data_IF_337654820849
#
_entry.id   IF_337654820849
#
_cell.length_a   1.000
_cell.length_b   1.000
_cell.length_c   1.000
_cell.angle_alpha   90.00
_cell.angle_beta   90.00
_cell.angle_gamma   90.00
#
_symmetry.space_group_name_H-M   'P 1'
#
loop_
_entity.id
_entity.type
_entity.pdbx_description
1 polymer ?
#
# COMPACT_ATOMS: atom_id res chain seq x y z
N UNK A 1 -41.36 14.51 31.76
CA UNK A 1 -40.00 15.13 31.23
C UNK A 1 -39.36 13.97 30.74
N UNK A 2 -38.59 13.91 29.65
CA UNK A 2 -39.24 14.70 28.13
C UNK A 2 -38.33 13.30 27.17
N UNK A 3 -39.05 13.01 26.41
CA UNK A 3 -38.84 11.89 24.90
C UNK A 3 -37.51 13.08 24.27
N UNK A 4 -36.52 12.27 24.60
CA UNK A 4 -35.37 12.22 23.64
C UNK A 4 -35.95 12.16 22.11
N UNK A 5 -36.00 13.21 21.52
CA UNK A 5 -36.53 13.20 20.01
C UNK A 5 -34.97 13.44 18.78
N UNK A 6 -34.91 12.63 18.67
CA UNK A 6 -33.21 12.36 18.03
C UNK A 6 -34.17 13.41 16.32
N UNK A 7 -34.00 14.57 16.21
CA UNK A 7 -34.40 15.47 15.13
C UNK A 7 -32.63 15.90 14.49
N UNK A 8 -32.53 15.89 13.31
CA UNK A 8 -31.68 16.18 12.48
C UNK A 8 -30.77 15.10 12.63
N UNK A 9 -30.62 13.54 11.37
CA UNK A 9 -30.04 13.45 10.15
C UNK A 9 -29.50 15.03 9.68
N UNK A 10 -28.96 15.91 9.73
CA UNK A 10 -28.16 16.96 8.95
C UNK A 10 -27.94 16.36 7.79
N UNK A 11 -28.63 15.75 6.63
CA UNK A 11 -28.55 15.59 5.31
C UNK A 11 -27.40 16.89 4.30
N UNK A 12 -26.46 17.59 5.30
CA UNK A 12 -25.88 17.92 4.52
C UNK A 12 -24.50 16.90 4.36
N UNK A 13 -25.03 16.63 2.89
CA UNK A 13 -24.06 15.64 2.03
C UNK A 13 -23.04 17.28 1.55
N UNK A 14 -21.67 16.88 2.52
CA UNK A 14 -20.69 17.65 2.60
C UNK A 14 -19.99 17.34 1.09
N UNK A 15 -20.26 18.79 0.37
CA UNK A 15 -19.71 18.59 -0.67
C UNK A 15 -18.67 17.85 -0.86
N UNK A 16 -17.56 18.06 0.40
CA UNK A 16 -16.16 17.24 -0.04
C UNK A 16 -16.61 15.72 0.09
N UNK A 17 -16.75 15.26 1.52
CA UNK A 17 -17.58 13.90 0.61
C UNK A 17 -18.28 13.10 -0.08
N UNK A 18 -18.90 14.42 -1.20
CA UNK A 18 -19.19 13.62 -2.31
C UNK A 18 -18.21 14.21 -3.34
N UNK A 19 -17.19 15.65 -3.18
CA UNK A 19 -16.03 14.91 -4.38
C UNK A 19 -15.21 13.39 -3.73
N UNK A 20 -15.01 13.83 -2.90
CA UNK A 20 -14.18 12.15 -2.60
C UNK A 20 -14.83 10.53 -2.85
N UNK A 21 -16.30 10.89 -3.08
CA UNK A 21 -16.66 9.83 -3.73
C UNK A 21 -16.99 9.89 -5.29
N UNK A 22 -16.91 11.12 -5.85
CA UNK A 22 -16.52 11.34 -7.14
C UNK A 22 -15.12 11.69 -7.68
N UNK A 23 -14.41 11.80 -7.31
CA UNK A 23 -13.00 11.81 -7.46
C UNK A 23 -12.35 10.83 -8.34
N UNK A 24 -12.52 10.77 -9.80
CA UNK A 24 -11.70 9.58 -10.62
C UNK A 24 -11.05 8.76 -9.89
N UNK A 25 -12.11 7.51 -10.05
CA UNK A 25 -11.29 6.18 -9.28
C UNK A 25 -10.18 5.73 -9.85
N UNK A 26 -8.95 5.61 -8.94
CA UNK A 26 -7.72 4.79 -9.49
C UNK A 26 -8.21 3.66 -9.94
N UNK A 27 -7.90 3.71 -11.20
CA UNK A 27 -7.80 2.65 -12.37
C UNK A 27 -7.60 1.24 -11.04
N UNK A 28 -8.56 0.25 -11.92
CA UNK A 28 -7.81 -1.14 -10.94
C UNK A 28 -7.69 -2.34 -11.51
N UNK A 29 -7.68 -2.10 -13.03
CA UNK A 29 -7.79 -3.55 -14.17
C UNK A 29 -6.10 -3.16 -14.86
N UNK A 30 -5.61 -3.70 -15.07
CA UNK A 30 -3.82 -3.58 -15.61
C UNK A 30 -4.68 -3.02 -17.55
N UNK A 31 -5.29 -3.45 -18.00
CA UNK A 31 -6.09 -3.69 -19.14
C UNK A 31 -6.35 -2.52 -19.58
N UNK A 32 -6.85 -1.15 -18.98
CA UNK A 32 -7.64 0.07 -18.95
C UNK A 32 -6.28 0.77 -18.92
N UNK A 33 -5.30 0.43 -17.93
CA UNK A 33 -3.89 1.33 -17.36
C UNK A 33 -3.07 1.24 -18.88
N UNK A 34 -2.60 0.23 -19.31
CA UNK A 34 -1.83 0.13 -19.95
C UNK A 34 -1.91 0.68 -21.21
N UNK A 35 -3.17 0.85 -21.59
CA UNK A 35 -3.43 2.25 -23.02
C UNK A 35 -3.10 3.67 -22.28
N UNK A 36 -2.68 3.78 -20.96
CA UNK A 36 -2.48 5.28 -21.09
C UNK A 36 -0.92 5.12 -20.13
N UNK A 37 0.04 6.35 -21.28
CA UNK A 37 0.91 6.37 -21.51
C UNK A 37 2.03 6.51 -20.10
N UNK A 38 1.07 7.67 -19.23
CA UNK A 38 1.23 8.23 -17.52
C UNK A 38 1.54 7.22 -17.11
N UNK A 39 0.91 6.05 -16.74
CA UNK A 39 0.68 4.94 -16.37
C UNK A 39 2.01 4.01 -16.63
N UNK A 40 2.26 3.75 -17.71
CA UNK A 40 3.39 2.87 -18.28
C UNK A 40 4.37 3.29 -17.94
N UNK A 41 4.94 4.84 -17.97
CA UNK A 41 5.74 5.35 -17.57
C UNK A 41 5.98 5.00 -16.35
N UNK A 42 4.84 4.97 -15.13
CA UNK A 42 4.44 4.96 -13.69
C UNK A 42 5.24 3.14 -13.25
N UNK A 43 4.94 2.49 -13.75
CA UNK A 43 4.84 0.80 -13.97
C UNK A 43 6.90 0.54 -14.78
N UNK A 44 7.00 1.60 -15.67
CA UNK A 44 8.64 1.20 -15.86
C UNK A 44 9.42 1.76 -14.99
N UNK A 45 9.14 3.06 -14.19
CA UNK A 45 9.64 3.65 -13.31
C UNK A 45 9.68 2.74 -11.94
N UNK A 46 8.52 1.77 -11.41
CA UNK A 46 9.10 0.52 -10.71
C UNK A 46 9.81 -0.61 -10.67
N UNK A 47 9.64 -1.30 -12.37
CA UNK A 47 10.13 -2.17 -12.72
C UNK A 47 12.16 -1.98 -12.70
N UNK A 48 11.99 -0.33 -12.83
CA UNK A 48 13.62 -0.57 -12.68
C UNK A 48 14.22 -0.10 -11.27
N UNK A 49 13.07 0.60 -10.26
CA UNK A 49 13.65 0.43 -9.01
C UNK A 49 13.52 -1.08 -8.30
N UNK A 50 12.97 -2.13 -8.87
CA UNK A 50 12.52 -3.09 -8.07
C UNK A 50 14.03 -3.79 -9.05
N UNK A 51 14.64 -3.57 -10.33
CA UNK A 51 15.93 -4.01 -10.38
C UNK A 51 17.08 -3.24 -10.00
N UNK A 52 16.84 -2.00 -10.06
CA UNK A 52 18.16 -1.28 -9.18
C UNK A 52 18.21 -1.48 -7.79
N UNK A 53 17.11 -2.63 -7.08
CA UNK A 53 17.36 -3.05 -5.51
C UNK A 53 17.68 -4.38 -5.26
N UNK A 54 18.68 -5.13 -6.22
CA UNK A 54 18.68 -6.85 -6.44
C UNK A 54 18.07 -7.48 -5.39
N UNK A 55 16.73 -7.14 -4.91
CA UNK A 55 15.90 -7.75 -4.04
C UNK A 55 15.63 -9.02 -4.70
N UNK A 56 15.32 -9.46 -5.72
CA UNK A 56 14.94 -10.67 -6.60
C UNK A 56 15.41 -11.41 -7.77
N UNK A 57 15.66 -12.86 -7.99
CA UNK A 57 16.33 -13.74 -8.94
C UNK A 57 14.77 -14.33 -9.32
N UNK A 58 15.27 -14.64 -10.80
CA UNK A 58 13.99 -15.04 -11.98
C UNK A 58 14.49 -16.77 -11.13
N UNK A 59 13.69 -17.56 -10.20
CA UNK A 59 14.05 -18.49 -10.30
C UNK A 59 13.11 -20.03 -10.86
N UNK A 60 13.81 -20.74 -10.70
CA UNK A 60 12.51 -21.72 -11.09
C UNK A 60 11.53 -22.79 -9.99
N UNK A 61 10.25 -23.04 -10.20
CA UNK A 61 9.38 -23.04 -9.53
C UNK A 61 9.82 -24.35 -8.10
N UNK A 62 10.18 -24.13 -6.96
CA UNK A 62 10.73 -25.33 -5.74
C UNK A 62 9.84 -26.28 -6.14
N UNK A 63 9.93 -27.86 -6.08
CA UNK A 63 9.05 -29.16 -5.77
C UNK A 63 8.07 -28.54 -4.74
N UNK A 64 6.90 -28.45 -4.57
CA UNK A 64 6.22 -28.46 -3.75
C UNK A 64 5.88 -27.22 -3.09
N UNK A 65 6.37 -26.24 -3.91
CA UNK A 65 5.90 -24.81 -3.49
C UNK A 65 5.04 -24.39 -4.29
N UNK A 66 3.81 -23.28 -3.69
CA UNK A 66 3.28 -22.49 -4.86
C UNK A 66 3.06 -21.32 -5.57
N UNK A 67 3.35 -20.75 -6.65
CA UNK A 67 3.36 -19.48 -7.45
C UNK A 67 2.70 -18.50 -5.85
N UNK A 68 3.71 -17.43 -5.65
CA UNK A 68 2.68 -16.46 -4.99
C UNK A 68 2.16 -15.47 -6.23
N UNK A 69 0.88 -15.24 -6.57
CA UNK A 69 0.96 -13.98 -7.82
C UNK A 69 1.02 -12.58 -7.17
N UNK A 70 1.38 -11.80 -8.48
CA UNK A 70 1.81 -10.08 -8.05
C UNK A 70 0.34 -9.09 -8.32
N UNK A 71 0.33 -8.44 -8.12
CA UNK A 71 -0.59 -7.19 -8.74
C UNK A 71 0.05 -6.04 -8.58
N UNK A 72 -0.37 -5.19 -9.50
CA UNK A 72 -0.72 -3.72 -9.57
C UNK A 72 -1.51 -2.76 -8.91
N UNK A 73 -1.12 -2.42 -7.98
CA UNK A 73 -1.64 -1.23 -7.30
C UNK A 73 -1.48 0.07 -7.93
N UNK A 74 -2.24 1.00 -8.45
CA UNK A 74 -2.53 2.35 -8.84
C UNK A 74 -2.77 3.29 -8.14
N UNK A 75 -2.29 4.42 -8.24
CA UNK A 75 -2.92 5.70 -6.97
C UNK A 75 -2.70 6.96 -7.72
N UNK A 76 -3.52 7.63 -8.14
CA UNK A 76 -3.11 8.49 -8.12
C UNK A 76 -3.16 10.06 -7.37
N UNK A 77 -1.53 10.54 -7.10
CA UNK A 77 -1.08 11.30 -6.13
C UNK A 77 -1.52 12.51 -6.83
N UNK A 78 -2.46 13.66 -5.62
CA UNK A 78 -2.53 14.95 -5.93
C UNK A 78 -2.09 16.13 -5.09
N UNK A 79 -1.65 17.39 -5.70
CA UNK A 79 -1.49 18.07 -5.02
C UNK A 79 -2.13 18.77 -4.05
N UNK A 80 -1.55 19.89 -2.87
CA UNK A 80 -2.59 20.65 -2.40
C UNK A 80 -3.86 21.90 -2.61
N UNK A 81 -3.17 21.68 -4.51
CA UNK A 81 -4.68 22.29 -5.24
C UNK A 81 -6.25 21.61 -5.85
N UNK A 82 -5.52 20.01 -5.42
CA UNK A 82 -6.39 19.18 -6.17
C UNK A 82 -5.99 18.52 -7.40
N UNK A 83 -4.88 19.07 -8.47
CA UNK A 83 -4.76 18.68 -9.54
C UNK A 83 -3.86 17.42 -9.28
N UNK A 84 -3.63 16.37 -9.79
CA UNK A 84 -2.93 14.74 -10.05
C UNK A 84 -1.71 15.73 -10.97
N UNK A 85 -0.95 15.64 -9.39
CA UNK A 85 0.92 15.74 -9.62
C UNK A 85 1.72 14.66 -10.23
N UNK A 86 1.43 13.34 -9.94
CA UNK A 86 2.09 12.18 -10.08
C UNK A 86 1.22 10.74 -10.07
N UNK A 87 1.50 10.03 -11.00
CA UNK A 87 0.56 8.93 -10.99
C UNK A 87 1.64 7.71 -10.68
N UNK A 88 1.03 6.87 -10.09
CA UNK A 88 2.35 6.29 -9.14
C UNK A 88 1.59 4.44 -9.00
N UNK A 89 2.37 3.93 -9.61
CA UNK A 89 2.16 2.30 -9.80
C UNK A 89 3.19 1.36 -8.65
N UNK A 90 2.89 0.48 -8.37
CA UNK A 90 3.50 -0.33 -7.17
C UNK A 90 3.02 -1.86 -7.94
N UNK A 91 4.29 -2.52 -7.82
CA UNK A 91 3.96 -4.14 -7.60
C UNK A 91 4.09 -4.91 -6.89
N UNK A 92 2.86 -5.64 -6.17
CA UNK A 92 2.95 -5.88 -4.95
C UNK A 92 2.58 -7.37 -5.14
N UNK A 93 3.52 -8.31 -4.18
CA UNK A 93 2.74 -9.66 -4.10
C UNK A 93 1.48 -10.11 -3.03
N UNK A 94 0.66 -11.01 -3.85
CA UNK A 94 -0.53 -11.27 -3.13
C UNK A 94 -0.43 -12.35 -1.81
N UNK A 95 0.33 -11.01 -0.56
CA UNK A 95 0.36 -12.09 0.70
C UNK A 95 -0.51 -12.89 1.55
N UNK A 96 -1.86 -13.17 0.70
CA UNK A 96 -3.25 -14.30 1.64
C UNK A 96 -2.82 -15.13 1.07
N UNK A 97 -1.85 -15.82 0.23
CA UNK A 97 -1.54 -17.03 0.10
C UNK A 97 -0.51 -17.50 0.30
N UNK A 98 0.28 -16.86 1.41
CA UNK A 98 1.31 -17.22 1.82
C UNK A 98 0.82 -18.38 3.01
N UNK A 99 1.43 -19.66 2.77
CA UNK A 99 1.36 -20.54 3.98
C UNK A 99 2.17 -20.70 5.40
N UNK A 100 1.91 -20.79 6.69
CA UNK A 100 2.71 -20.86 7.77
C UNK A 100 3.68 -22.08 7.68
N UNK A 101 5.10 -21.51 7.73
CA UNK A 101 5.88 -22.95 7.30
C UNK A 101 6.33 -23.41 5.96
N UNK A 102 5.67 -23.01 5.06
CA UNK A 102 6.21 -22.86 3.68
C UNK A 102 6.92 -21.34 3.07
N UNK A 103 5.95 -20.37 2.90
CA UNK A 103 6.53 -19.19 2.50
C UNK A 103 6.48 -18.02 3.53
N UNK A 104 5.72 -18.03 4.67
CA UNK A 104 5.74 -16.79 5.81
C UNK A 104 6.70 -17.04 6.47
N UNK A 105 7.93 -17.52 6.80
CA UNK A 105 8.97 -17.25 7.33
C UNK A 105 10.42 -16.60 6.20
N UNK A 106 10.03 -17.07 5.14
CA UNK A 106 11.07 -16.42 4.21
C UNK A 106 11.19 -14.94 3.91
N UNK A 107 10.28 -14.07 4.15
CA UNK A 107 10.07 -12.92 3.73
C UNK A 107 9.64 -11.72 5.12
N UNK A 108 10.92 -11.35 5.87
CA UNK A 108 10.53 -10.70 7.06
C UNK A 108 10.82 -9.33 6.78
N UNK A 109 10.00 -7.84 6.44
CA UNK A 109 10.65 -6.63 6.89
C UNK A 109 10.91 -6.62 8.04
N UNK A 110 12.64 -5.81 8.62
CA UNK A 110 12.59 -5.38 9.77
C UNK A 110 11.69 -4.31 10.28
N UNK A 111 10.48 -4.27 10.80
CA UNK A 111 9.70 -3.26 11.36
C UNK A 111 10.17 -3.13 12.66
N UNK A 112 10.76 -1.70 12.94
CA UNK A 112 10.98 -1.02 14.40
C UNK A 112 10.09 -0.95 15.01
N UNK A 113 9.86 -1.53 15.99
CA UNK A 113 8.53 -1.08 17.19
C UNK A 113 9.06 0.18 18.26
N UNK A 114 7.74 0.96 18.13
CA UNK A 114 8.62 1.89 19.14
C UNK A 114 8.63 1.56 20.58
N UNK A 115 8.12 0.61 20.52
CA UNK A 115 7.97 -0.19 22.16
C UNK A 115 9.71 -0.90 22.44
N UNK A 116 9.65 -1.50 21.35
CA UNK A 116 11.22 -2.02 21.36
C UNK A 116 12.42 -1.09 21.32
N UNK A 117 12.00 0.09 20.56
CA UNK A 117 13.60 0.70 20.95
C UNK A 117 12.91 1.96 22.29
N UNK A 118 11.69 2.21 23.10
CA UNK A 118 11.79 2.95 24.22
C UNK A 118 12.71 1.90 25.42
N UNK A 119 11.99 0.79 25.01
CA UNK A 119 13.09 -0.59 25.83
C UNK A 119 14.67 -0.59 25.67
N UNK A 120 15.07 -0.34 24.76
CA UNK A 120 16.05 -0.01 24.35
C UNK A 120 16.54 1.33 25.32
N UNK A 121 16.45 1.91 24.91
CA UNK A 121 16.50 3.96 25.47
C UNK A 121 16.38 3.65 26.88
N UNK A 122 15.55 3.05 27.35
CA UNK A 122 15.49 2.68 29.26
C UNK A 122 16.58 1.83 29.41
N UNK A 123 16.75 1.28 28.75
CA UNK A 123 17.81 0.39 29.50
C UNK A 123 19.12 1.10 29.08
N UNK A 124 19.67 1.81 28.46
CA UNK A 124 20.78 2.34 27.90
C UNK A 124 20.67 3.35 29.05
N UNK A 125 19.86 4.11 29.50
CA UNK A 125 19.75 5.32 30.85
C UNK A 125 19.79 4.41 32.01
N UNK A 126 19.47 3.29 31.96
CA UNK A 126 19.78 2.83 33.34
C UNK A 126 21.18 2.03 33.79
N UNK A 127 22.03 1.54 33.05
CA UNK A 127 23.24 1.33 32.51
C UNK A 127 24.14 2.50 32.29
N UNK A 128 23.58 3.74 32.17
CA UNK A 128 24.43 5.20 31.98
C UNK A 128 25.22 4.67 31.08
N UNK A 129 25.03 4.33 29.75
CA UNK A 129 25.72 3.97 28.67
C UNK A 129 25.80 5.27 27.51
#
# INVERSE_FOLDING_TARGET
>A
MADFKVTGIDQSEDPVIHFALFSESDPTSFEEVVKDEKWQKAMDEEMATIDRNDTWELTELPKGHKTIGVKWIYKKKMNKEGKVERHKARLVAKGYKQEFGVDYKEVFAPVARLDTIRLVIALAAQHSW
#
